data_IF_959207005172
#
_entry.id   IF_959207005172
#
_cell.length_a   1.000
_cell.length_b   1.000
_cell.length_c   1.000
_cell.angle_alpha   90.00
_cell.angle_beta   90.00
_cell.angle_gamma   90.00
#
_symmetry.space_group_name_H-M   'P 1'
#
loop_
_entity.id
_entity.type
_entity.pdbx_description
1 polymer ?
#
# COMPACT_ATOMS: atom_id res chain seq x y z
N UNK A 1 34.80 4.70 69.69
CA UNK A 1 33.94 5.56 68.90
C UNK A 1 34.66 6.48 67.45
N UNK A 2 35.71 6.90 67.76
CA UNK A 2 36.72 7.25 66.51
C UNK A 2 36.93 6.44 65.26
N UNK A 3 37.32 5.19 65.71
CA UNK A 3 37.13 3.61 64.16
C UNK A 3 35.96 3.46 63.70
N UNK A 4 34.76 3.68 64.83
CA UNK A 4 33.54 3.56 63.83
C UNK A 4 32.95 4.47 62.95
N UNK A 5 33.33 5.71 63.20
CA UNK A 5 32.89 6.96 62.68
C UNK A 5 33.46 6.96 61.32
N UNK A 6 34.98 6.31 61.10
CA UNK A 6 35.80 6.01 60.05
C UNK A 6 35.12 5.23 59.38
N UNK A 7 35.08 4.17 59.87
CA UNK A 7 34.05 2.82 59.03
C UNK A 7 33.10 3.14 58.41
N UNK A 8 32.29 4.14 59.15
CA UNK A 8 31.06 4.45 58.52
C UNK A 8 30.65 5.44 57.40
N UNK A 9 31.78 6.08 57.74
CA UNK A 9 32.14 7.31 56.52
C UNK A 9 33.01 6.93 55.37
N UNK A 10 33.54 5.25 55.09
CA UNK A 10 33.63 5.09 54.32
C UNK A 10 33.33 4.01 53.85
N UNK A 11 32.05 3.51 54.34
CA UNK A 11 30.91 2.73 53.60
C UNK A 11 29.76 3.64 53.26
N UNK A 12 29.85 4.89 53.90
CA UNK A 12 28.63 6.02 52.72
C UNK A 12 29.34 6.42 51.65
N UNK A 13 30.61 6.66 51.30
CA UNK A 13 31.44 7.40 50.25
C UNK A 13 31.64 6.15 49.45
N UNK A 14 31.34 5.06 50.16
CA UNK A 14 31.76 3.56 49.10
C UNK A 14 30.11 3.59 48.60
N UNK A 15 29.35 3.43 49.25
CA UNK A 15 28.17 3.22 48.70
C UNK A 15 27.22 4.60 47.69
N UNK A 16 27.74 5.98 47.85
CA UNK A 16 27.36 6.63 47.13
C UNK A 16 27.70 6.48 45.82
N UNK A 17 29.37 5.81 45.58
CA UNK A 17 29.79 5.83 44.23
C UNK A 17 29.56 4.76 43.63
N UNK A 18 28.97 3.57 44.31
CA UNK A 18 28.45 2.31 43.62
C UNK A 18 27.09 2.71 43.31
N UNK A 19 26.03 3.89 43.96
CA UNK A 19 24.72 4.33 43.73
C UNK A 19 25.61 4.95 42.32
N UNK A 20 26.43 5.97 42.03
CA UNK A 20 26.57 7.49 41.07
C UNK A 20 26.87 6.33 40.01
N UNK A 21 27.62 5.39 39.84
CA UNK A 21 27.57 4.33 38.39
C UNK A 21 26.79 3.84 38.23
N UNK A 22 26.28 2.97 39.57
CA UNK A 22 24.83 2.31 39.30
C UNK A 22 23.90 2.86 38.29
N UNK A 23 23.82 4.47 38.00
CA UNK A 23 23.19 4.80 37.79
C UNK A 23 23.26 5.61 36.16
N UNK A 24 24.14 5.29 35.76
CA UNK A 24 25.02 5.75 34.85
C UNK A 24 24.25 4.90 33.47
N UNK A 25 23.57 4.89 32.56
CA UNK A 25 23.29 3.96 31.88
C UNK A 25 24.21 4.44 30.20
N UNK A 26 24.34 3.56 29.60
CA UNK A 26 25.23 3.48 28.09
C UNK A 26 23.74 3.02 27.63
N UNK A 27 23.76 3.61 26.23
CA UNK A 27 23.01 3.61 24.93
C UNK A 27 23.29 3.06 23.69
N UNK A 28 23.22 1.16 23.62
CA UNK A 28 23.95 1.17 22.63
C UNK A 28 23.42 1.74 21.26
N UNK A 29 24.11 1.53 19.99
CA UNK A 29 24.14 2.31 18.63
C UNK A 29 22.62 1.51 17.77
N UNK A 30 22.38 0.84 18.28
CA UNK A 30 20.98 -0.12 18.19
C UNK A 30 20.14 0.14 18.79
N UNK A 31 20.15 0.82 19.59
CA UNK A 31 19.10 1.80 20.62
C UNK A 31 18.62 2.83 20.78
N UNK A 32 17.60 3.02 20.54
CA UNK A 32 17.30 4.29 21.72
C UNK A 32 16.64 4.45 23.14
N UNK A 33 17.85 5.43 23.99
CA UNK A 33 17.19 5.26 25.86
C UNK A 33 16.30 6.54 25.57
N UNK A 34 14.93 6.05 26.04
CA UNK A 34 14.17 7.00 26.38
C UNK A 34 13.72 7.19 27.72
N UNK A 35 14.56 8.49 28.44
CA UNK A 35 13.91 8.48 29.57
C UNK A 35 13.00 9.10 29.79
N UNK A 36 11.92 9.02 31.32
CA UNK A 36 10.69 9.44 31.00
C UNK A 36 10.22 9.48 32.66
N UNK A 37 9.47 10.44 32.93
CA UNK A 37 9.22 11.25 34.22
C UNK A 37 9.61 12.37 34.35
N UNK A 38 10.08 12.75 35.31
CA UNK A 38 10.72 14.39 36.09
C UNK A 38 11.56 14.77 35.07
N UNK A 39 11.06 14.87 33.33
CA UNK A 39 12.31 15.70 33.11
C UNK A 39 12.31 16.85 32.70
N UNK A 40 13.26 17.92 33.09
CA UNK A 40 13.40 19.08 33.04
C UNK A 40 13.47 19.62 31.59
N UNK A 41 12.18 20.62 31.68
CA UNK A 41 11.80 21.00 30.28
C UNK A 41 10.79 21.09 29.24
N UNK A 42 9.43 20.26 30.04
CA UNK A 42 8.16 20.89 29.74
C UNK A 42 8.00 19.60 28.76
N UNK A 43 8.66 19.01 28.45
CA UNK A 43 8.64 17.63 27.20
C UNK A 43 8.46 16.10 27.99
N UNK A 44 8.12 15.51 27.10
CA UNK A 44 6.95 14.42 28.19
C UNK A 44 8.28 13.51 27.95
N UNK A 45 8.94 13.13 26.92
CA UNK A 45 10.29 12.52 27.75
C UNK A 45 11.86 13.10 27.08
N UNK A 46 12.66 12.96 27.48
CA UNK A 46 14.12 12.64 26.82
C UNK A 46 14.42 11.09 25.71
N UNK A 47 14.71 12.01 24.82
CA UNK A 47 14.79 10.70 23.77
C UNK A 47 16.51 10.96 23.37
N UNK A 48 17.69 9.70 23.62
CA UNK A 48 18.89 10.01 22.86
C UNK A 48 19.27 8.80 22.58
N UNK A 49 20.24 8.65 20.93
CA UNK A 49 20.47 8.10 20.30
C UNK A 49 22.06 8.06 20.30
N UNK A 50 22.68 7.31 21.34
CA UNK A 50 23.82 6.82 21.50
C UNK A 50 24.40 7.57 22.45
N UNK A 51 25.41 7.29 23.06
CA UNK A 51 26.49 7.99 24.01
C UNK A 51 25.62 7.21 25.62
N UNK A 52 25.57 7.94 26.67
CA UNK A 52 25.27 7.79 28.17
C UNK A 52 24.54 8.91 28.78
N UNK A 53 23.74 8.15 29.85
CA UNK A 53 22.57 9.52 30.21
C UNK A 53 22.71 9.01 31.35
N UNK A 54 22.51 9.96 32.96
CA UNK A 54 22.25 9.57 34.40
C UNK A 54 20.69 9.63 34.44
N UNK A 55 20.38 8.46 35.15
CA UNK A 55 18.74 8.53 35.15
C UNK A 55 18.66 8.53 36.61
N UNK A 56 17.87 9.38 36.92
CA UNK A 56 17.48 9.49 38.60
C UNK A 56 16.69 8.76 38.72
N UNK A 57 16.74 8.00 40.08
CA UNK A 57 16.12 6.49 40.43
C UNK A 57 14.63 6.57 40.84
N UNK A 58 14.72 7.99 41.43
CA UNK A 58 13.44 8.30 42.28
C UNK A 58 12.11 8.96 41.59
N UNK A 59 12.49 9.85 40.33
CA UNK A 59 11.49 10.62 39.94
C UNK A 59 12.07 10.29 37.87
N UNK A 60 12.28 9.17 37.93
CA UNK A 60 12.78 9.09 36.24
C UNK A 60 13.29 7.55 36.35
N UNK A 61 12.68 7.15 35.18
CA UNK A 61 12.57 5.94 34.64
C UNK A 61 12.98 6.09 33.54
N UNK A 62 13.40 5.17 32.58
CA UNK A 62 14.46 4.35 31.34
C UNK A 62 13.77 3.67 30.54
N UNK A 63 13.50 3.18 29.34
CA UNK A 63 13.09 2.13 28.58
C UNK A 63 14.40 2.27 27.22
N UNK A 64 14.16 1.42 26.40
CA UNK A 64 14.87 1.02 25.60
C UNK A 64 13.97 0.94 23.94
N UNK A 65 14.28 1.87 23.07
CA UNK A 65 13.30 1.72 21.53
C UNK A 65 14.47 0.95 20.63
N UNK A 66 14.16 -0.19 20.04
CA UNK A 66 14.69 -0.87 19.10
C UNK A 66 14.63 -0.61 17.87
N UNK A 67 16.45 -0.14 17.25
CA UNK A 67 15.64 0.70 15.69
C UNK A 67 16.10 -0.62 14.87
N UNK A 68 15.95 -1.56 15.18
CA UNK A 68 15.82 -2.79 14.26
C UNK A 68 14.90 -2.62 12.89
N UNK A 69 15.63 -2.65 11.80
CA UNK A 69 14.19 -2.59 10.43
C UNK A 69 13.54 -3.64 10.35
N UNK A 70 11.47 -3.45 10.15
CA UNK A 70 10.85 -4.11 10.09
C UNK A 70 10.76 -4.27 8.87
N UNK A 71 10.57 -4.94 8.30
CA UNK A 71 10.03 -5.41 6.49
C UNK A 71 8.29 -6.18 7.07
N UNK A 72 7.69 -5.30 6.36
CA UNK A 72 6.08 -5.49 5.92
C UNK A 72 6.41 -6.07 4.69
N UNK A 73 5.31 -6.61 4.32
CA UNK A 73 4.77 -7.41 3.12
C UNK A 73 2.96 -6.84 2.87
N UNK A 74 2.86 -5.98 1.65
CA UNK A 74 1.27 -5.53 1.57
C UNK A 74 1.18 -5.86 0.63
N UNK A 75 -0.04 -7.16 0.38
CA UNK A 75 -0.64 -7.97 -0.41
C UNK A 75 -1.93 -6.56 -0.59
N UNK A 76 -1.77 -5.49 -1.29
CA UNK A 76 -3.08 -4.72 -2.02
C UNK A 76 -3.88 -5.18 -3.07
N UNK A 77 -5.12 -5.85 -2.67
CA UNK A 77 -5.90 -6.34 -3.64
C UNK A 77 -7.09 -5.52 -3.46
N UNK A 78 -7.90 -5.43 -4.59
CA UNK A 78 -8.97 -5.27 -5.12
C UNK A 78 -8.75 -3.47 -5.52
N UNK A 79 -8.05 -2.85 -5.06
CA UNK A 79 -7.94 -1.26 -4.48
C UNK A 79 -8.65 -0.58 -6.42
N UNK A 80 -9.32 -0.10 -6.00
CA UNK A 80 -9.88 0.83 -7.52
C UNK A 80 -8.93 2.26 -7.75
N UNK A 81 -8.46 2.20 -9.15
CA UNK A 81 -7.22 3.29 -9.62
C UNK A 81 -8.50 4.58 -10.11
N UNK A 82 -8.21 5.64 -10.71
CA UNK A 82 -8.77 6.71 -10.91
C UNK A 82 -9.90 6.18 -11.92
N UNK A 83 -9.89 5.42 -12.85
CA UNK A 83 -11.31 5.19 -13.66
C UNK A 83 -11.73 4.02 -13.44
N UNK A 84 -11.51 3.35 -12.15
CA UNK A 84 -12.29 2.73 -11.30
C UNK A 84 -11.94 1.20 -11.67
N UNK A 85 -10.54 1.02 -12.47
CA UNK A 85 -10.42 -0.38 -12.37
C UNK A 85 -10.22 -1.08 -11.42
N UNK A 86 -10.29 -2.59 -11.28
CA UNK A 86 -9.37 -2.96 -9.68
C UNK A 86 -7.94 -3.53 -10.11
N UNK A 87 -6.91 -2.87 -9.39
CA UNK A 87 -5.87 -3.22 -9.09
C UNK A 87 -5.04 -3.87 -7.94
N UNK A 88 -4.29 -5.12 -8.42
CA UNK A 88 -3.51 -5.56 -7.55
C UNK A 88 -1.94 -5.13 -7.30
N UNK A 89 -1.35 -4.86 -6.35
CA UNK A 89 0.17 -3.93 -6.18
C UNK A 89 0.17 -4.67 -4.87
N UNK A 90 0.90 -5.67 -5.14
CA UNK A 90 1.69 -6.29 -4.07
C UNK A 90 3.19 -5.70 -3.90
N UNK A 91 3.23 -5.20 -2.33
CA UNK A 91 4.59 -4.73 -2.11
C UNK A 91 5.00 -4.79 -1.14
N UNK A 92 6.15 -4.67 -0.60
CA UNK A 92 7.29 -4.76 0.97
C UNK A 92 7.87 -3.63 1.18
N UNK A 93 7.38 -2.93 2.40
CA UNK A 93 7.59 -1.28 2.87
C UNK A 93 8.86 -2.22 4.07
N UNK A 94 9.88 -1.31 4.09
CA UNK A 94 10.79 -1.68 4.91
C UNK A 94 11.21 -0.50 6.03
N UNK A 95 10.39 -0.16 6.88
CA UNK A 95 10.30 0.64 7.75
C UNK A 95 11.19 0.99 9.09
N UNK A 96 11.36 2.10 10.40
CA UNK A 96 12.18 1.70 11.60
C UNK A 96 11.85 2.77 12.31
N UNK A 97 11.99 3.02 13.51
CA UNK A 97 12.25 4.06 14.42
C UNK A 97 12.97 5.06 13.58
N UNK A 98 12.39 6.59 13.91
CA UNK A 98 13.28 7.18 13.29
C UNK A 98 14.36 8.27 14.71
N UNK A 99 15.54 8.35 13.98
CA UNK A 99 16.65 9.10 15.16
C UNK A 99 16.88 10.34 14.99
N UNK A 100 15.67 10.59 13.66
CA UNK A 100 15.81 12.47 14.07
C UNK A 100 15.47 12.71 15.43
N UNK A 101 15.78 13.67 16.21
CA UNK A 101 15.16 14.20 17.36
C UNK A 101 13.65 14.92 17.59
N UNK A 102 13.16 15.63 15.96
CA UNK A 102 11.66 15.87 16.16
C UNK A 102 10.93 14.42 15.71
N UNK A 103 11.03 13.54 15.37
CA UNK A 103 10.12 12.54 15.04
C UNK A 103 10.25 11.48 16.36
N UNK A 104 11.94 11.31 16.97
CA UNK A 104 12.06 10.32 17.93
C UNK A 104 11.21 10.71 19.06
N UNK A 105 10.72 11.79 19.57
CA UNK A 105 9.69 12.22 20.61
C UNK A 105 8.53 12.02 20.29
N UNK A 106 8.26 11.67 19.22
CA UNK A 106 6.82 11.16 18.95
C UNK A 106 6.85 9.57 18.77
N UNK A 107 8.03 8.70 18.31
CA UNK A 107 8.07 7.47 19.23
C UNK A 107 8.07 7.10 20.43
N UNK A 108 8.29 7.55 21.33
CA UNK A 108 8.83 7.72 22.83
C UNK A 108 7.49 7.99 23.24
N UNK A 109 6.67 8.91 22.69
CA UNK A 109 5.25 9.17 23.38
C UNK A 109 4.30 7.94 22.82
N UNK A 110 4.77 7.42 21.60
CA UNK A 110 3.18 6.36 21.03
C UNK A 110 3.76 4.82 21.10
N UNK A 111 5.06 4.84 20.72
CA UNK A 111 5.60 3.24 20.32
C UNK A 111 6.64 2.75 21.69
N UNK A 112 6.62 3.48 22.81
CA UNK A 112 7.22 3.12 23.91
C UNK A 112 6.88 1.93 25.02
N UNK A 113 6.97 0.97 25.16
CA UNK A 113 6.48 -0.29 25.51
C UNK A 113 5.42 -1.43 24.83
N UNK A 114 5.25 -0.87 23.26
CA UNK A 114 4.72 -1.29 22.55
C UNK A 114 5.82 -2.89 22.11
N UNK A 115 5.04 -3.99 21.60
CA UNK A 115 5.84 -4.67 20.80
C UNK A 115 6.24 -4.94 19.26
N UNK A 116 7.36 -4.96 19.19
CA UNK A 116 7.58 -4.76 17.73
C UNK A 116 6.56 -5.49 16.56
N UNK A 117 5.56 -6.69 16.95
CA UNK A 117 4.45 -6.87 16.14
C UNK A 117 3.47 -5.87 16.21
N UNK A 118 3.16 -5.36 17.51
CA UNK A 118 2.51 -4.24 17.52
C UNK A 118 2.77 -2.90 16.76
N UNK A 119 3.72 -2.41 16.56
CA UNK A 119 4.60 -1.78 16.09
C UNK A 119 4.50 -1.68 14.07
N UNK A 120 4.53 -3.30 14.27
CA UNK A 120 4.39 -3.54 12.42
C UNK A 120 2.98 -3.63 12.20
N UNK A 121 1.76 -4.07 13.35
CA UNK A 121 0.62 -3.82 12.79
C UNK A 121 0.03 -2.32 12.59
N UNK A 122 0.58 -1.70 13.23
CA UNK A 122 0.48 0.04 13.43
C UNK A 122 1.09 0.24 11.80
N UNK A 123 1.99 -0.03 11.67
CA UNK A 123 2.51 0.50 10.36
C UNK A 123 2.09 -0.12 9.10
N UNK A 124 1.35 -1.19 9.25
CA UNK A 124 0.66 -1.95 8.02
C UNK A 124 -0.82 -1.03 7.87
N UNK A 125 -1.23 -1.00 8.96
CA UNK A 125 -2.59 0.06 9.42
C UNK A 125 -2.32 1.13 8.12
N UNK A 126 -1.56 1.91 8.78
CA UNK A 126 -1.31 2.96 7.99
C UNK A 126 -0.83 3.28 6.56
N UNK A 127 0.55 2.35 6.11
CA UNK A 127 1.03 2.40 4.61
C UNK A 127 -0.38 1.77 3.64
N UNK A 128 -1.16 0.91 4.21
CA UNK A 128 -2.37 0.45 3.53
C UNK A 128 -3.27 1.24 3.19
N UNK A 129 -3.61 1.95 4.48
CA UNK A 129 -4.55 3.59 4.09
C UNK A 129 -4.18 3.92 2.98
N UNK A 130 -2.73 4.44 3.19
CA UNK A 130 -2.03 5.66 2.33
C UNK A 130 -1.84 5.32 0.87
N UNK A 131 -1.39 3.43 0.66
CA UNK A 131 -1.51 3.08 -0.52
C UNK A 131 -2.74 3.24 -1.11
N UNK A 132 -3.89 2.85 -0.84
CA UNK A 132 -5.09 2.63 -1.08
C UNK A 132 -5.94 4.35 -1.62
N UNK A 133 -5.72 5.36 -1.35
CA UNK A 133 -5.02 6.71 -1.38
C UNK A 133 -4.42 7.20 -3.04
N UNK A 134 -3.47 6.84 -2.89
CA UNK A 134 -2.31 6.91 -4.28
C UNK A 134 -2.43 6.34 -5.56
N UNK A 135 -3.38 4.88 -5.17
CA UNK A 135 -3.64 4.30 -6.41
C UNK A 135 -4.82 4.65 -6.65
N UNK A 136 -5.74 4.89 -5.56
CA UNK A 136 -7.02 6.13 -6.24
C UNK A 136 -6.76 7.05 -7.37
N UNK A 137 -5.36 7.89 -6.73
CA UNK A 137 -5.46 9.18 -7.73
C UNK A 137 -4.28 9.13 -8.94
N UNK A 138 -4.18 8.11 -9.54
CA UNK A 138 -3.52 7.28 -10.78
C UNK A 138 -4.70 6.46 -11.04
N UNK A 139 -3.86 6.43 -12.96
CA UNK A 139 -4.45 5.39 -13.76
C UNK A 139 -3.56 4.14 -14.18
N UNK A 140 -4.31 3.48 -14.59
CA UNK A 140 -3.84 1.59 -14.81
C UNK A 140 -2.23 2.43 -15.66
N UNK A 141 -2.47 3.01 -17.12
CA UNK A 141 -1.48 3.17 -17.62
C UNK A 141 -0.02 3.78 -16.96
N UNK A 142 -0.62 4.92 -16.08
CA UNK A 142 0.91 5.88 -15.09
C UNK A 142 1.46 4.63 -14.38
N UNK A 143 1.04 3.94 -13.84
CA UNK A 143 1.42 3.02 -12.63
C UNK A 143 2.13 2.08 -13.32
N UNK A 144 1.78 1.86 -14.54
CA UNK A 144 2.89 0.56 -15.30
C UNK A 144 4.19 1.40 -16.59
N UNK A 145 3.45 2.47 -16.46
CA UNK A 145 4.68 3.15 -17.30
C UNK A 145 5.97 4.26 -16.59
N UNK A 146 5.05 4.28 -15.42
CA UNK A 146 6.39 5.12 -14.46
C UNK A 146 6.30 4.71 -13.12
N UNK A 147 7.04 3.54 -12.78
CA UNK A 147 7.22 3.00 -11.54
C UNK A 147 7.61 3.73 -10.45
N UNK A 148 8.98 4.91 -10.72
CA UNK A 148 9.62 5.34 -10.18
C UNK A 148 8.55 6.53 -9.67
N UNK A 149 7.88 7.01 -10.43
CA UNK A 149 6.64 8.11 -10.17
C UNK A 149 5.93 7.37 -8.98
N UNK A 150 5.44 6.47 -8.82
CA UNK A 150 4.40 5.68 -7.87
C UNK A 150 5.09 5.14 -7.32
N UNK A 151 6.36 4.75 -6.62
CA UNK A 151 7.45 4.59 -5.68
C UNK A 151 7.80 6.03 -4.73
N UNK A 152 7.77 7.12 -5.46
CA UNK A 152 7.95 8.77 -5.16
C UNK A 152 6.66 9.05 -4.30
N UNK A 153 5.73 8.86 -4.90
CA UNK A 153 4.52 9.46 -4.45
C UNK A 153 4.12 8.93 -3.32
N UNK A 154 3.90 7.41 -2.83
CA UNK A 154 4.15 6.48 -1.94
C UNK A 154 4.67 7.16 -0.86
N UNK A 155 5.97 6.62 -1.25
CA UNK A 155 6.94 6.94 -0.12
C UNK A 155 7.20 8.90 0.53
N UNK A 156 6.49 9.62 -0.47
CA UNK A 156 6.17 10.49 0.47
C UNK A 156 4.86 10.95 1.49
N UNK A 157 3.38 10.11 0.80
CA UNK A 157 2.57 10.22 1.84
C UNK A 157 2.38 9.49 2.67
N UNK A 158 2.89 7.83 2.41
CA UNK A 158 3.62 6.82 3.32
C UNK A 158 4.44 7.53 4.72
N UNK A 159 5.50 8.45 3.77
CA UNK A 159 6.37 8.80 5.34
C UNK A 159 6.13 10.46 6.12
N UNK A 160 4.88 10.94 5.59
CA UNK A 160 4.39 11.87 6.20
C UNK A 160 3.82 11.13 7.22
N UNK A 161 2.82 10.27 6.75
CA UNK A 161 2.15 9.43 7.64
C UNK A 161 2.28 8.60 9.29
N UNK A 162 3.67 8.35 8.59
CA UNK A 162 4.55 7.10 9.77
C UNK A 162 5.49 8.07 10.72
N UNK A 163 5.67 9.41 10.29
CA UNK A 163 6.67 10.34 11.09
C UNK A 163 5.90 11.07 12.12
N UNK A 164 4.46 10.64 12.00
CA UNK A 164 3.70 11.41 13.27
C UNK A 164 3.61 10.55 14.27
N UNK A 165 3.78 9.29 14.03
CA UNK A 165 3.98 8.11 14.75
C UNK A 165 5.11 8.02 15.63
N UNK A 166 6.05 8.65 14.80
CA UNK A 166 7.37 8.38 15.11
C UNK A 166 8.12 7.39 14.03
N UNK A 167 7.82 6.81 13.35
CA UNK A 167 8.51 5.86 12.20
C UNK A 167 8.97 6.74 11.02
N UNK A 168 10.16 6.06 10.37
CA UNK A 168 10.61 6.40 8.88
C UNK A 168 10.58 4.90 8.22
N UNK A 169 10.37 5.24 7.19
CA UNK A 169 10.02 4.84 5.63
C UNK A 169 11.56 4.33 5.55
N UNK A 170 12.43 3.43 5.11
CA UNK A 170 13.87 3.03 4.89
C UNK A 170 13.84 2.42 3.47
N UNK A 171 13.03 1.55 3.13
CA UNK A 171 12.72 1.04 1.73
C UNK A 171 11.40 0.58 1.15
N UNK A 172 11.23 0.67 -0.32
CA UNK A 172 9.96 0.37 -0.25
C UNK A 172 10.23 -0.28 -1.75
N UNK A 173 9.96 -1.72 -2.06
CA UNK A 173 9.31 -2.23 -3.14
C UNK A 173 8.33 -1.89 -3.55
N UNK A 174 8.05 -2.26 -5.11
CA UNK A 174 7.21 -2.29 -5.79
C UNK A 174 7.02 -4.00 -6.46
N UNK A 175 6.09 -5.21 -6.41
CA UNK A 175 5.81 -6.25 -7.59
C UNK A 175 5.33 -6.19 -8.58
N UNK A 176 5.41 -6.75 -9.58
CA UNK A 176 4.58 -6.78 -10.77
C UNK A 176 2.60 -6.71 -10.34
N UNK A 177 2.27 -5.34 -11.42
CA UNK A 177 0.86 -4.89 -10.51
C UNK A 177 0.02 -5.99 -11.79
N UNK A 178 -0.98 -6.47 -10.94
CA UNK A 178 -1.94 -7.42 -11.73
C UNK A 178 -3.09 -6.53 -11.88
N UNK A 179 -4.23 -7.20 -12.75
CA UNK A 179 -5.45 -6.32 -13.09
C UNK A 179 -6.40 -7.78 -12.70
N UNK A 180 -7.89 -7.34 -12.09
CA UNK A 180 -8.98 -8.52 -12.47
C UNK A 180 -9.11 -8.73 -13.68
N UNK A 181 -9.48 -7.54 -14.38
CA UNK A 181 -9.77 -7.59 -15.61
C UNK A 181 -9.20 -8.13 -17.14
N UNK A 182 -7.69 -8.19 -16.71
CA UNK A 182 -7.27 -8.97 -17.93
C UNK A 182 -6.40 -7.48 -18.64
N UNK A 183 -6.77 -6.79 -18.57
CA UNK A 183 -6.75 -5.08 -19.81
C UNK A 183 -5.02 -4.83 -19.49
N UNK A 184 -4.17 -5.50 -18.66
CA UNK A 184 -2.89 -5.43 -18.95
C UNK A 184 -2.73 -6.15 -19.67
N UNK A 185 -2.70 -7.37 -19.46
CA UNK A 185 -2.70 -8.95 -20.61
C UNK A 185 -3.14 -8.44 -21.55
N UNK A 186 -4.29 -7.81 -22.51
CA UNK A 186 -4.75 -7.71 -23.54
C UNK A 186 -3.33 -6.16 -24.15
N UNK A 187 -3.43 -5.56 -23.36
CA UNK A 187 -2.56 -4.62 -23.35
C UNK A 187 -1.47 -4.75 -24.01
N UNK A 188 -0.06 -5.89 -22.90
CA UNK A 188 0.61 -6.25 -23.45
C UNK A 188 0.54 -7.04 -24.82
N UNK A 189 -0.17 -8.13 -25.03
CA UNK A 189 -0.56 -8.59 -26.08
C UNK A 189 -0.73 -7.54 -27.41
N UNK A 190 -1.29 -6.51 -27.59
CA UNK A 190 -1.37 -5.70 -28.52
C UNK A 190 -0.34 -4.83 -28.79
N UNK A 191 0.60 -4.38 -27.68
CA UNK A 191 2.32 -3.83 -27.75
C UNK A 191 2.95 -4.88 -28.51
N UNK A 192 3.49 -5.99 -28.19
CA UNK A 192 4.15 -7.44 -28.29
C UNK A 192 3.79 -7.49 -29.44
N UNK A 193 2.15 -7.53 -30.65
CA UNK A 193 1.67 -8.51 -31.57
C UNK A 193 2.62 -6.77 -32.61
N UNK A 194 2.69 -5.48 -32.20
CA UNK A 194 3.40 -4.62 -32.89
C UNK A 194 1.87 -3.94 -33.03
N UNK A 195 2.03 -2.61 -32.56
CA UNK A 195 0.62 -1.84 -32.77
C UNK A 195 0.46 -1.39 -34.54
N UNK A 196 -0.74 -2.49 -34.87
CA UNK A 196 -0.86 -1.94 -36.45
C UNK A 196 -0.61 -0.16 -36.93
N UNK A 197 0.29 0.21 -37.27
CA UNK A 197 0.28 1.12 -37.73
C UNK A 197 -0.76 1.52 -38.57
N UNK A 198 -1.98 2.12 -38.03
CA UNK A 198 -3.10 3.10 -38.76
C UNK A 198 -2.44 4.15 -39.83
N UNK A 199 -2.07 3.67 -40.77
CA UNK A 199 -1.88 3.78 -42.05
C UNK A 199 -2.95 4.62 -42.93
N UNK A 200 -2.72 5.48 -42.55
CA UNK A 200 -4.55 6.50 -43.38
C UNK A 200 -4.47 5.78 -45.07
N UNK A 201 -4.79 4.53 -45.30
CA UNK A 201 -4.49 4.01 -46.56
C UNK A 201 -5.79 3.05 -46.52
N UNK A 202 -7.05 3.72 -46.50
CA UNK A 202 -8.09 2.86 -47.07
C UNK A 202 -7.96 2.57 -48.64
N UNK A 203 -7.12 1.31 -49.03
CA UNK A 203 -7.14 1.07 -50.14
C UNK A 203 -6.91 -0.62 -50.59
N UNK A 204 -6.35 -1.43 -49.36
CA UNK A 204 -5.89 -3.04 -49.78
C UNK A 204 -7.10 -3.37 -48.52
N UNK A 205 -8.04 -4.39 -49.82
CA UNK A 205 -8.60 -5.59 -48.72
C UNK A 205 -7.84 -6.39 -48.03
N UNK A 206 -8.57 -6.35 -46.64
CA UNK A 206 -7.25 -6.93 -45.56
C UNK A 206 -8.32 -8.68 -45.70
N UNK A 207 -7.29 -9.71 -46.21
CA UNK A 207 -7.69 -10.75 -46.36
C UNK A 207 -7.36 -11.53 -45.08
N UNK A 208 -9.03 -12.12 -44.39
CA UNK A 208 -9.16 -12.84 -43.05
C UNK A 208 -8.44 -13.89 -43.09
N UNK A 209 -7.45 -13.84 -42.07
CA UNK A 209 -6.70 -15.01 -41.53
C UNK A 209 -7.74 -15.51 -40.55
N UNK A 210 -7.86 -17.35 -41.08
CA UNK A 210 -9.01 -18.20 -40.12
C UNK A 210 -8.20 -18.58 -38.81
N UNK A 211 -8.96 -17.77 -38.33
CA UNK A 211 -9.01 -17.88 -36.57
C UNK A 211 -8.97 -19.44 -36.33
N UNK A 212 -7.90 -20.17 -35.83
CA UNK A 212 -8.66 -21.46 -35.98
C UNK A 212 -9.61 -21.93 -34.38
N UNK A 213 -10.45 -22.29 -35.04
CA UNK A 213 -11.69 -22.97 -34.07
C UNK A 213 -11.20 -24.16 -32.83
N UNK A 214 -10.32 -23.93 -32.00
CA UNK A 214 -9.87 -24.80 -30.71
C UNK A 214 -10.12 -23.80 -29.73
N UNK A 215 -10.56 -23.28 -28.87
CA UNK A 215 -11.04 -22.90 -27.52
C UNK A 215 -11.45 -23.56 -26.76
N UNK A 216 -10.98 -24.16 -25.77
CA UNK A 216 -11.36 -24.59 -24.89
C UNK A 216 -12.63 -23.42 -23.78
N UNK A 217 -13.52 -24.25 -23.61
CA UNK A 217 -14.69 -23.65 -22.77
C UNK A 217 -14.19 -22.68 -21.52
N UNK A 218 -14.83 -21.48 -21.80
CA UNK A 218 -14.24 -20.22 -20.64
C UNK A 218 -15.48 -20.46 -19.17
N UNK A 219 -14.81 -20.54 -18.31
CA UNK A 219 -15.54 -20.41 -17.25
C UNK A 219 -16.61 -19.74 -17.28
N UNK A 220 -18.11 -20.15 -16.45
CA UNK A 220 -19.48 -19.43 -17.05
C UNK A 220 -19.53 -18.32 -15.94
N UNK A 221 -19.30 -16.91 -16.21
CA UNK A 221 -19.70 -15.76 -15.61
C UNK A 221 -19.66 -14.63 -16.19
N UNK A 222 -20.69 -13.72 -16.78
CA UNK A 222 -21.22 -12.62 -16.16
C UNK A 222 -22.70 -12.80 -16.87
N UNK A 223 -23.57 -12.58 -16.23
CA UNK A 223 -24.91 -12.39 -15.70
C UNK A 223 -25.35 -11.04 -16.23
N UNK A 224 -25.83 -10.47 -17.44
CA UNK A 224 -25.96 -9.19 -17.88
C UNK A 224 -27.62 -10.01 -18.01
N UNK A 225 -28.03 -8.45 -17.11
CA UNK A 225 -29.36 -8.28 -16.76
C UNK A 225 -30.01 -6.94 -17.76
N UNK A 226 -30.67 -7.46 -18.58
CA UNK A 226 -31.47 -6.28 -19.55
C UNK A 226 -32.69 -6.03 -19.26
N UNK A 227 -32.98 -5.12 -18.56
CA UNK A 227 -34.32 -4.15 -18.33
C UNK A 227 -35.20 -3.61 -19.22
N UNK A 228 -35.92 -4.68 -19.89
CA UNK A 228 -36.53 -3.47 -21.04
C UNK A 228 -36.64 -4.46 -21.84
N UNK A 229 -38.08 -4.31 -22.83
CA UNK A 229 -38.85 -5.18 -24.17
C UNK A 229 -38.16 -4.98 -25.23
N UNK A 230 -37.11 -4.20 -25.46
CA UNK A 230 -36.88 -3.87 -26.70
C UNK A 230 -35.06 -3.88 -26.90
N UNK A 231 -34.78 -4.02 -27.92
CA UNK A 231 -33.53 -4.31 -28.41
C UNK A 231 -32.84 -3.04 -29.77
N UNK A 232 -32.09 -2.72 -29.73
CA UNK A 232 -31.71 -1.70 -30.11
C UNK A 232 -30.61 -1.71 -30.77
N UNK A 233 -30.31 -1.69 -31.92
CA UNK A 233 -29.14 -2.50 -33.19
C UNK A 233 -28.85 -1.16 -33.90
N UNK A 234 -28.02 -0.83 -33.97
CA UNK A 234 -27.18 0.50 -35.02
C UNK A 234 -25.35 -0.18 -35.72
N UNK A 235 -25.59 0.53 -36.87
CA UNK A 235 -24.14 0.67 -37.17
C UNK A 235 -23.67 1.49 -36.54
N UNK A 236 -21.69 1.51 -36.72
CA UNK A 236 -20.70 2.13 -36.55
C UNK A 236 -21.01 3.78 -36.45
N UNK A 237 -21.75 4.15 -37.50
CA UNK A 237 -22.20 5.46 -38.28
C UNK A 237 -23.69 5.80 -37.49
N UNK A 238 -24.32 5.32 -35.75
CA UNK A 238 -25.34 5.76 -36.20
C UNK A 238 -26.74 5.33 -36.99
N UNK A 239 -26.65 4.52 -38.06
CA UNK A 239 -27.89 4.10 -38.69
C UNK A 239 -28.41 2.51 -38.09
N UNK A 240 -29.81 2.90 -38.14
CA UNK A 240 -30.29 1.60 -38.08
C UNK A 240 -30.82 0.92 -39.00
N UNK A 241 -29.76 -0.37 -38.41
CA UNK A 241 -29.60 -1.87 -39.15
C UNK A 241 -31.18 -2.48 -39.33
N UNK A 242 -30.95 -2.21 -40.88
CA UNK A 242 -32.17 -3.13 -41.08
C UNK A 242 -32.20 -4.50 -41.40
N UNK A 243 -33.65 -4.86 -41.30
CA UNK A 243 -32.96 -6.67 -41.56
C UNK A 243 -32.59 -7.30 -40.69
N UNK A 244 -31.80 -7.10 -39.97
CA UNK A 244 -31.18 -8.21 -39.24
C UNK A 244 -31.99 -8.85 -38.26
N UNK A 245 -31.19 -10.39 -38.18
CA UNK A 245 -32.36 -11.30 -37.80
C UNK A 245 -30.86 -10.93 -36.42
N UNK A 246 -31.41 -10.98 -35.08
CA UNK A 246 -30.99 -11.02 -33.83
C UNK A 246 -31.58 -12.33 -33.20
N UNK A 247 -30.88 -13.19 -32.45
CA UNK A 247 -30.66 -14.37 -32.30
C UNK A 247 -30.18 -14.37 -30.72
N UNK A 248 -31.18 -14.51 -29.51
CA UNK A 248 -30.86 -14.17 -28.22
C UNK A 248 -31.25 -15.59 -27.22
N UNK A 249 -29.88 -16.05 -27.18
CA UNK A 249 -29.96 -17.76 -26.48
C UNK A 249 -29.54 -17.49 -25.10
N UNK A 250 -31.05 -17.17 -24.10
CA UNK A 250 -31.02 -17.50 -22.94
C UNK A 250 -30.44 -18.75 -22.10
N UNK A 251 -29.97 -18.62 -20.87
CA UNK A 251 -28.87 -19.62 -20.18
C UNK A 251 -30.50 -20.49 -20.04
N UNK A 252 -31.14 -20.86 -19.93
CA UNK A 252 -32.37 -22.32 -19.65
C UNK A 252 -33.51 -22.26 -20.33
N UNK A 253 -33.34 -22.30 -21.86
CA UNK A 253 -34.05 -23.18 -22.61
C UNK A 253 -35.04 -22.23 -23.35
N UNK A 254 -34.55 -21.37 -23.69
CA UNK A 254 -35.67 -20.73 -24.89
C UNK A 254 -34.46 -19.72 -25.66
N UNK A 255 -34.78 -20.02 -27.20
CA UNK A 255 -33.83 -19.07 -28.31
C UNK A 255 -35.07 -17.85 -28.78
N UNK A 256 -34.95 -17.15 -27.77
CA UNK A 256 -36.17 -15.61 -28.76
C UNK A 256 -35.41 -15.24 -29.83
N UNK A 257 -36.00 -14.85 -30.82
CA UNK A 257 -35.94 -14.80 -32.58
C UNK A 257 -36.64 -13.37 -32.93
N UNK A 258 -35.77 -12.28 -33.15
CA UNK A 258 -36.69 -10.76 -33.03
C UNK A 258 -35.87 -10.93 -34.66
N UNK A 259 -36.91 -9.85 -35.34
CA UNK A 259 -36.34 -9.17 -36.70
C UNK A 259 -36.46 -7.73 -36.40
N UNK A 260 -35.60 -6.82 -37.04
CA UNK A 260 -36.00 -5.49 -37.02
C UNK A 260 -36.79 -5.16 -37.60
N UNK A 261 -37.52 -3.72 -37.34
CA UNK A 261 -38.05 -2.62 -37.66
C UNK A 261 -37.51 -1.78 -38.72
N UNK A 262 -38.47 -0.99 -39.05
CA UNK A 262 -37.99 -0.17 -40.31
C UNK A 262 -37.08 0.97 -39.26
N UNK A 263 -37.30 1.28 -37.70
CA UNK A 263 -36.34 2.05 -37.24
C UNK A 263 -35.50 1.67 -35.78
N UNK A 264 -34.84 0.31 -36.58
CA UNK A 264 -33.72 -0.46 -35.77
C UNK A 264 -34.00 -1.22 -34.73
N UNK A 265 -35.59 -1.15 -34.10
CA UNK A 265 -35.62 -1.54 -33.09
C UNK A 265 -36.29 -3.31 -33.40
N UNK A 266 -35.69 -4.03 -32.08
CA UNK A 266 -36.02 -5.90 -31.94
C UNK A 266 -37.12 -5.56 -31.05
N UNK A 267 -38.74 -6.13 -31.43
CA UNK A 267 -39.66 -6.78 -30.10
C UNK A 267 -38.78 -8.25 -30.09
N UNK A 268 -38.51 -8.54 -28.93
CA UNK A 268 -38.52 -10.01 -28.57
C UNK A 268 -39.96 -10.69 -27.75
N UNK A 269 -40.13 -11.65 -28.34
CA UNK A 269 -41.31 -12.09 -28.52
C UNK A 269 -40.90 -14.13 -26.99
#
# INVERSE_FOLDING_TARGET
MMLILVICLVVIGLGMTIFFFSRYKKCTSDRILVIYGKTNGGQSSKCMHGGGAFVWPVIQAFEYLDLTPIPIDIPLEGALDKEGNRVNTPSTFTVGISTDPSIMSNAAERLLGLQLTQIRDLATDIIFGQMRLVIASLDIETINSDRDLLINKISDYVQNELNKVGLRLINVNIKDITDNSGYLTALGKWISAGKPEVTEDLSSPIEAEKMDTNLTPLSPCEQWYVEGSEIQVWDMKDEPIRRASVELKVLYGSTLIGTTDDEGIVKLA
#
